data_IF_123095818597
#
_entry.id   IF_123095818597
#
_cell.length_a   1.000
_cell.length_b   1.000
_cell.length_c   1.000
_cell.angle_alpha   90.00
_cell.angle_beta   90.00
_cell.angle_gamma   90.00
#
_symmetry.space_group_name_H-M   'P 1'
#
loop_
_entity.id
_entity.type
_entity.pdbx_description
1 polymer ?
#
# COMPACT_ATOMS: atom_id res chain seq x y z
N UNK A 1 -29.51 -3.29 -5.51
CA UNK A 1 -28.09 -2.96 -5.91
C UNK A 1 -27.39 -4.81 -6.31
N UNK A 2 -26.29 -4.30 -6.82
CA UNK A 2 -25.96 -5.97 -7.60
C UNK A 2 -24.28 -6.04 -6.75
N UNK A 3 -23.89 -7.36 -7.20
CA UNK A 3 -22.73 -7.47 -7.10
C UNK A 3 -21.45 -6.83 -7.51
N UNK A 4 -20.27 -6.26 -7.23
CA UNK A 4 -19.03 -5.30 -8.38
C UNK A 4 -19.21 -6.42 -9.32
N UNK A 5 -19.34 -5.61 -10.65
CA UNK A 5 -18.72 -6.22 -11.79
C UNK A 5 -17.84 -4.88 -12.29
N UNK A 6 -16.47 -5.67 -12.27
CA UNK A 6 -15.07 -4.58 -12.28
C UNK A 6 -15.33 -3.70 -13.17
N UNK A 7 -15.15 -4.59 -14.20
CA UNK A 7 -15.39 -3.36 -15.65
C UNK A 7 -16.69 -2.86 -15.92
N UNK A 8 -17.85 -2.68 -15.45
CA UNK A 8 -18.98 -2.13 -15.42
C UNK A 8 -18.83 -0.78 -14.48
N UNK A 9 -18.77 -1.47 -13.04
CA UNK A 9 -17.59 -0.07 -12.10
C UNK A 9 -16.77 0.97 -12.99
N UNK A 10 -15.81 0.10 -13.53
CA UNK A 10 -14.74 1.11 -13.78
C UNK A 10 -15.01 2.01 -14.85
N UNK A 11 -15.63 1.54 -15.47
CA UNK A 11 -16.43 2.56 -16.66
C UNK A 11 -17.34 3.30 -16.01
N UNK A 12 -18.19 3.25 -15.02
CA UNK A 12 -19.23 4.11 -14.78
C UNK A 12 -18.50 4.49 -13.42
N UNK A 13 -17.17 4.99 -12.82
CA UNK A 13 -16.04 5.77 -12.57
C UNK A 13 -15.73 6.50 -13.28
N UNK A 14 -15.29 6.50 -14.55
CA UNK A 14 -14.72 7.17 -15.50
C UNK A 14 -15.85 8.50 -16.05
N UNK A 15 -17.02 8.30 -15.75
CA UNK A 15 -18.08 9.05 -16.04
C UNK A 15 -17.77 10.52 -14.95
N UNK A 16 -17.20 10.58 -14.10
CA UNK A 16 -16.98 11.45 -12.73
C UNK A 16 -15.45 11.88 -13.26
N UNK A 17 -14.57 11.38 -13.47
CA UNK A 17 -13.12 11.75 -14.17
C UNK A 17 -13.50 13.01 -14.80
N UNK A 18 -12.33 13.92 -14.40
CA UNK A 18 -12.16 15.44 -14.83
C UNK A 18 -13.01 16.18 -14.37
N UNK A 19 -14.30 16.47 -13.56
CA UNK A 19 -15.29 17.08 -12.97
C UNK A 19 -15.06 17.41 -11.54
N UNK A 20 -15.46 18.18 -10.88
CA UNK A 20 -16.11 18.24 -9.66
C UNK A 20 -17.44 17.64 -9.24
N UNK A 21 -17.18 17.10 -8.29
CA UNK A 21 -18.35 15.99 -7.19
C UNK A 21 -18.59 15.80 -6.08
N UNK A 22 -19.18 15.63 -5.64
CA UNK A 22 -19.50 15.02 -4.53
C UNK A 22 -19.46 14.14 -3.85
N UNK A 23 -18.38 13.64 -2.71
CA UNK A 23 -18.22 12.91 -2.29
C UNK A 23 -18.82 12.14 -1.30
N UNK A 24 -19.62 10.88 0.01
CA UNK A 24 -19.82 10.22 0.55
C UNK A 24 -18.70 8.99 0.42
N UNK A 25 -18.09 9.21 1.96
CA UNK A 25 -17.35 7.89 2.37
C UNK A 25 -17.87 7.85 3.75
N UNK A 26 -17.72 6.80 4.03
CA UNK A 26 -18.25 6.00 5.39
C UNK A 26 -17.45 4.78 5.80
N UNK A 27 -17.32 4.34 6.71
CA UNK A 27 -17.36 3.16 7.34
C UNK A 27 -17.86 2.68 8.68
N UNK A 28 -18.78 2.22 8.70
CA UNK A 28 -19.36 1.62 9.84
C UNK A 28 -18.82 0.34 10.20
N UNK A 29 -18.27 0.38 11.46
CA UNK A 29 -18.21 -0.75 12.51
C UNK A 29 -19.38 -0.26 13.97
N UNK A 30 -19.90 -1.04 14.42
CA UNK A 30 -21.13 -0.86 15.05
C UNK A 30 -20.45 -0.15 16.42
N UNK A 31 -20.97 0.97 16.89
CA UNK A 31 -20.43 1.80 18.38
C UNK A 31 -19.75 1.44 19.30
N UNK A 32 -20.72 -0.15 19.45
CA UNK A 32 -20.64 -0.59 20.54
C UNK A 32 -19.62 -2.38 20.25
N UNK A 33 -19.22 -2.16 19.61
CA UNK A 33 -18.11 -3.33 19.44
C UNK A 33 -16.77 -2.78 20.08
N UNK A 34 -16.18 -3.69 20.90
CA UNK A 34 -14.61 -3.19 21.03
C UNK A 34 -14.01 -2.93 20.00
N UNK A 35 -13.20 -1.50 20.45
CA UNK A 35 -12.10 -1.94 18.95
C UNK A 35 -13.35 -0.81 18.05
N UNK A 36 -14.50 -0.71 17.62
CA UNK A 36 -14.96 -0.02 16.39
C UNK A 36 -14.40 1.17 15.67
N UNK A 37 -14.25 1.45 14.38
CA UNK A 37 -13.36 2.58 13.96
C UNK A 37 -14.72 3.01 12.96
N UNK A 38 -14.80 4.20 12.81
CA UNK A 38 -15.68 4.61 11.97
C UNK A 38 -14.89 6.49 11.40
N UNK A 39 -15.36 6.40 10.17
CA UNK A 39 -15.61 7.65 9.69
C UNK A 39 -16.60 7.99 8.82
N UNK A 40 -16.88 9.40 8.55
CA UNK A 40 -17.72 9.81 8.08
C UNK A 40 -17.59 11.11 7.55
N UNK A 41 -17.84 11.15 5.78
CA UNK A 41 -17.78 12.43 5.03
C UNK A 41 -18.55 12.02 4.48
N UNK A 42 -19.75 13.59 4.13
CA UNK A 42 -20.71 13.74 3.36
C UNK A 42 -21.32 14.52 2.71
N UNK A 43 -21.12 15.24 1.51
CA UNK A 43 -21.45 16.10 0.53
C UNK A 43 -20.15 16.82 0.74
N UNK A 44 -18.98 16.14 0.65
CA UNK A 44 -17.56 16.73 0.52
C UNK A 44 -17.42 17.26 -1.30
N UNK A 45 -17.00 18.18 -1.89
CA UNK A 45 -16.70 18.53 -2.90
C UNK A 45 -15.73 18.58 -3.18
N UNK A 46 -15.53 17.48 -4.15
CA UNK A 46 -13.69 17.28 -4.72
C UNK A 46 -13.56 17.41 -6.42
N UNK A 47 -12.22 17.52 -6.50
CA UNK A 47 -12.53 17.53 -7.86
C UNK A 47 -11.19 16.27 -8.51
N UNK A 48 -12.09 15.34 -9.31
CA UNK A 48 -11.53 13.59 -9.26
C UNK A 48 -10.58 13.96 -10.66
N UNK A 49 -9.48 13.68 -10.30
CA UNK A 49 -8.48 13.36 -11.41
C UNK A 49 -8.02 12.06 -12.08
N UNK A 50 -8.44 10.73 -11.01
CA UNK A 50 -8.32 9.56 -11.71
C UNK A 50 -9.50 8.62 -10.79
N UNK A 51 -9.80 7.68 -11.42
CA UNK A 51 -10.57 6.70 -10.73
C UNK A 51 -10.66 5.04 -10.80
N UNK A 52 -10.63 4.62 -9.90
CA UNK A 52 -10.14 3.05 -10.35
C UNK A 52 -10.38 1.88 -9.58
N UNK A 53 -10.72 1.17 -9.82
CA UNK A 53 -11.60 -0.30 -9.23
C UNK A 53 -10.53 -1.51 -9.14
N UNK A 54 -9.98 -1.76 -8.06
CA UNK A 54 -8.90 -2.91 -8.49
C UNK A 54 -9.48 -4.41 -7.35
N UNK A 55 -8.87 -5.63 -7.39
CA UNK A 55 -9.32 -6.56 -6.46
C UNK A 55 -10.00 -7.57 -7.54
N UNK A 56 -10.27 -8.83 -6.37
CA UNK A 56 -10.63 -9.92 -6.92
C UNK A 56 -12.10 -10.41 -6.04
N UNK A 57 -12.39 -9.55 -5.07
CA UNK A 57 -13.29 -9.53 -4.15
C UNK A 57 -12.57 -9.79 -2.93
N UNK A 58 -13.01 -9.23 -1.43
CA UNK A 58 -14.12 -7.54 -1.56
C UNK A 58 -12.52 -7.03 -2.67
N UNK A 59 -13.47 -5.80 -3.33
CA UNK A 59 -12.58 -4.90 -4.25
C UNK A 59 -12.07 -3.49 -3.37
N UNK A 60 -11.44 -3.00 -4.05
CA UNK A 60 -10.58 -1.41 -3.62
C UNK A 60 -11.12 -0.45 -5.00
N UNK A 61 -11.50 1.15 -4.46
CA UNK A 61 -11.52 1.88 -4.83
C UNK A 61 -10.21 3.16 -4.52
N UNK A 62 -9.55 3.13 -5.70
CA UNK A 62 -8.67 4.26 -5.54
C UNK A 62 -9.10 5.75 -6.56
N UNK A 63 -9.15 6.75 -5.75
CA UNK A 63 -9.69 8.14 -6.21
C UNK A 63 -8.58 9.36 -5.50
N UNK A 64 -7.88 9.39 -7.29
CA UNK A 64 -6.98 10.66 -7.06
C UNK A 64 -7.70 12.33 -7.00
N UNK A 65 -7.71 12.60 -6.32
CA UNK A 65 -8.18 14.08 -6.25
C UNK A 65 -6.99 15.32 -6.48
N UNK A 66 -6.98 16.48 -6.61
CA UNK A 66 -5.86 17.40 -6.40
C UNK A 66 -5.53 17.02 -5.47
N UNK A 67 -4.28 17.09 -5.36
CA UNK A 67 -3.31 16.82 -4.34
C UNK A 67 -3.18 15.84 -2.94
N UNK A 68 -4.51 14.28 -3.52
CA UNK A 68 -4.28 13.49 -2.60
C UNK A 68 -5.26 12.63 -3.07
N UNK A 69 -5.64 11.59 -2.11
CA UNK A 69 -6.46 10.63 -2.56
C UNK A 69 -7.76 9.98 -1.39
N UNK A 70 -8.28 9.62 -2.07
CA UNK A 70 -9.50 8.65 -1.26
C UNK A 70 -9.35 7.61 -1.51
N UNK A 71 -9.81 6.58 -0.84
CA UNK A 71 -9.29 5.18 -0.36
C UNK A 71 -10.22 4.26 0.36
N UNK A 72 -11.20 3.67 -0.47
CA UNK A 72 -11.92 2.39 -0.08
C UNK A 72 -11.67 1.17 -0.44
N UNK A 73 -11.40 0.46 1.00
CA UNK A 73 -11.50 -1.27 0.97
C UNK A 73 -12.40 -1.74 1.46
N UNK A 74 -12.52 -3.11 0.97
CA UNK A 74 -13.88 -3.77 1.41
C UNK A 74 -15.28 -3.98 0.49
N UNK A 75 -15.40 -3.25 -0.61
CA UNK A 75 -16.28 -3.04 -1.78
C UNK A 75 -16.69 -4.23 -2.30
N UNK A 76 -17.99 -4.61 -2.07
CA UNK A 76 -18.89 -5.97 -2.45
C UNK A 76 -20.11 -5.53 -3.51
N UNK A 77 -20.52 -4.81 -3.70
CA UNK A 77 -21.94 -4.27 -4.30
C UNK A 77 -21.62 -2.56 -5.25
N UNK A 78 -22.84 -2.71 -5.94
CA UNK A 78 -23.24 -1.35 -5.79
C UNK A 78 -23.91 -1.16 -7.02
N UNK A 79 -24.58 0.34 -7.25
CA UNK A 79 -25.60 0.86 -7.87
C UNK A 79 -25.11 2.20 -8.83
N UNK A 80 -25.83 2.10 -9.96
CA UNK A 80 -25.66 3.33 -10.46
C UNK A 80 -27.42 3.97 -10.88
N UNK A 81 -27.16 5.27 -11.02
CA UNK A 81 -28.37 5.69 -11.16
C UNK A 81 -27.48 7.21 -12.10
N UNK A 82 -28.62 8.23 -12.97
CA UNK A 82 -28.06 9.16 -13.69
C UNK A 82 -27.10 10.26 -12.66
N UNK A 83 -25.95 10.63 -12.69
CA UNK A 83 -24.52 11.05 -12.24
C UNK A 83 -24.36 10.94 -10.90
N UNK A 84 -24.86 9.98 -10.14
CA UNK A 84 -24.50 9.09 -9.00
C UNK A 84 -24.28 7.76 -9.49
N UNK A 85 -23.21 7.15 -8.44
CA UNK A 85 -22.74 5.98 -8.19
C UNK A 85 -22.33 5.99 -6.60
N UNK A 86 -22.94 4.44 -6.50
CA UNK A 86 -23.05 3.90 -5.04
C UNK A 86 -22.13 2.87 -4.96
N UNK A 87 -21.30 2.53 -4.23
CA UNK A 87 -20.50 1.34 -3.82
C UNK A 87 -20.64 1.30 -2.07
N UNK A 88 -21.12 -0.19 -2.31
CA UNK A 88 -21.12 -0.63 -0.65
C UNK A 88 -20.26 -1.72 -0.62
N UNK A 89 -19.62 -2.11 1.00
CA UNK A 89 -18.92 -3.39 1.38
C UNK A 89 -19.81 -3.88 2.25
N UNK A 90 -20.24 -5.11 2.42
CA UNK A 90 -20.79 -5.86 3.37
C UNK A 90 -19.99 -7.24 3.82
N UNK A 91 -20.48 -7.34 5.22
CA UNK A 91 -19.70 -8.89 5.79
C UNK A 91 -20.66 -9.94 5.20
N UNK A 92 -20.14 -11.21 6.19
CA UNK A 92 -20.66 -12.29 5.89
C UNK A 92 -22.07 -12.28 6.23
N UNK A 93 -22.37 -11.48 7.08
CA UNK A 93 -23.78 -11.66 7.70
C UNK A 93 -24.99 -10.15 6.77
N UNK A 94 -23.79 -9.79 5.49
CA UNK A 94 -24.39 -8.81 4.98
C UNK A 94 -25.21 -7.41 5.39
N UNK A 95 -24.27 -7.18 7.00
CA UNK A 95 -23.94 -5.80 7.46
C UNK A 95 -23.12 -5.22 6.66
N UNK A 96 -23.87 -3.68 6.50
CA UNK A 96 -23.18 -2.46 5.91
C UNK A 96 -21.52 -2.19 6.51
N UNK A 97 -20.06 -2.37 5.66
CA UNK A 97 -19.46 -1.80 6.16
C UNK A 97 -18.40 -1.00 5.63
N UNK A 98 -18.80 -0.44 4.71
CA UNK A 98 -18.04 0.70 3.84
C UNK A 98 -18.89 1.41 2.86
N UNK A 99 -19.20 2.70 2.21
CA UNK A 99 -19.71 3.33 1.68
C UNK A 99 -19.26 4.28 0.92
N UNK A 100 -18.74 4.40 -0.27
CA UNK A 100 -18.50 5.45 -1.29
C UNK A 100 -19.30 5.60 -2.46
N UNK A 101 -19.46 6.91 -2.42
CA UNK A 101 -20.78 7.25 -3.44
C UNK A 101 -20.18 8.93 -3.48
N UNK A 102 -20.25 8.60 -4.82
CA UNK A 102 -19.85 9.69 -5.96
C UNK A 102 -21.53 10.26 -6.75
N UNK A 103 -21.26 11.56 -6.42
CA UNK A 103 -22.46 12.30 -7.46
C UNK A 103 -22.44 13.79 -8.11
N UNK A 104 -22.88 13.72 -9.09
CA UNK A 104 -22.81 15.21 -9.60
C UNK A 104 -23.53 16.18 -9.32
N UNK A 105 -24.53 16.09 -8.10
CA UNK A 105 -25.28 17.15 -7.29
C UNK A 105 -25.41 16.66 -5.84
N UNK A 106 -25.13 17.38 -4.74
CA UNK A 106 -24.90 17.19 -3.35
C UNK A 106 -26.18 16.16 -2.58
N UNK A 107 -25.71 15.11 -1.74
CA UNK A 107 -26.75 14.31 -1.24
C UNK A 107 -27.85 14.61 -0.34
N UNK A 108 -29.45 14.47 -0.51
CA UNK A 108 -30.18 15.06 0.53
C UNK A 108 -29.53 14.80 2.28
N UNK A 109 -29.48 15.71 2.65
CA UNK A 109 -29.99 15.75 3.97
C UNK A 109 -30.97 16.43 4.75
N UNK A 110 -32.06 14.81 4.48
CA UNK A 110 -33.50 15.85 5.11
C UNK A 110 -33.00 15.11 6.53
N UNK A 111 -33.45 16.15 7.31
CA UNK A 111 -33.61 15.88 8.94
C UNK A 111 -35.03 15.15 9.03
N UNK A 112 -35.37 13.99 9.48
CA UNK A 112 -36.57 13.51 9.52
C UNK A 112 -37.36 14.04 10.64
N UNK A 113 -37.60 15.08 10.28
CA UNK A 113 -38.32 15.93 11.06
C UNK A 113 -40.38 15.69 10.69
N UNK A 114 -40.76 15.22 11.85
CA UNK A 114 -42.30 15.13 11.76
C UNK A 114 -43.03 14.76 10.56
N UNK A 115 -43.16 13.23 10.43
CA UNK A 115 -44.38 12.56 9.96
C UNK A 115 -44.67 11.59 10.65
N UNK A 116 -44.95 11.72 12.39
CA UNK A 116 -46.03 11.37 13.34
C UNK A 116 -46.60 12.74 14.18
N UNK A 117 -47.86 13.00 13.52
CA UNK A 117 -49.12 13.14 13.85
C UNK A 117 -49.97 14.44 13.40
N UNK A 118 -50.68 14.44 12.66
CA UNK A 118 -52.19 14.82 12.86
C UNK A 118 -53.07 14.93 11.86
N UNK A 119 -53.75 13.79 12.19
CA UNK A 119 -55.67 13.27 12.11
C UNK A 119 -56.16 14.13 13.24
N UNK A 120 -56.38 15.30 13.27
CA UNK A 120 -57.07 15.67 14.59
C UNK A 120 -57.79 17.00 13.86
N UNK A 121 -58.89 17.20 13.55
CA UNK A 121 -59.46 18.72 13.51
C UNK A 121 -59.69 19.65 14.59
N UNK A 122 -59.64 20.65 14.25
CA UNK A 122 -59.47 21.71 14.82
C UNK A 122 -59.47 23.11 14.43
N UNK A 123 -61.10 23.52 14.36
CA UNK A 123 -60.94 25.18 13.86
C UNK A 123 -61.36 25.95 14.70
N UNK A 124 -60.77 27.06 14.97
CA UNK A 124 -61.04 28.89 14.80
C UNK A 124 -60.04 29.67 15.31
N UNK A 125 -60.35 30.53 14.71
CA UNK A 125 -60.38 32.10 14.92
C UNK A 125 -59.04 32.61 14.68
N UNK A 126 -58.86 33.46 13.93
CA UNK A 126 -58.54 34.90 13.54
C UNK A 126 -57.74 35.52 14.83
N UNK A 127 -56.33 35.84 15.06
CA UNK A 127 -55.73 37.23 15.70
C UNK A 127 -54.40 37.71 15.01
N UNK A 128 -54.30 38.90 14.33
CA UNK A 128 -53.39 39.23 14.79
C UNK A 128 -52.94 40.14 15.27
N UNK A 129 -51.81 40.39 16.30
CA UNK A 129 -51.22 41.82 16.24
C UNK A 129 -49.56 41.46 15.62
N UNK A 130 -49.38 42.40 14.81
CA UNK A 130 -47.74 42.74 14.41
C UNK A 130 -46.65 43.39 15.66
N UNK A 131 -45.45 43.16 15.04
CA UNK A 131 -44.16 43.65 16.12
C UNK A 131 -43.34 44.13 14.74
N UNK A 132 -43.56 45.21 14.74
CA UNK A 132 -42.07 46.40 14.10
C UNK A 132 -40.95 45.89 13.33
N UNK A 133 -40.99 46.14 12.22
CA UNK A 133 -39.74 46.36 11.51
C UNK A 133 -38.64 47.16 12.85
N UNK A 134 -37.13 47.05 12.91
CA UNK A 134 -36.22 48.13 13.39
C UNK A 134 -35.00 47.72 12.44
N UNK A 135 -35.18 48.56 11.53
CA UNK A 135 -33.60 48.60 10.31
C UNK A 135 -32.42 49.01 11.55
N UNK A 136 -30.99 48.15 10.88
CA UNK A 136 -29.99 48.82 10.97
C UNK A 136 -28.90 48.16 10.76
N UNK A 137 -28.22 48.41 9.72
CA UNK A 137 -26.68 47.99 9.54
C UNK A 137 -26.18 46.51 9.16
N UNK A 138 -25.78 47.12 7.27
CA UNK A 138 -25.02 46.41 6.64
C UNK A 138 -23.42 46.05 7.31
N UNK A 139 -23.40 44.59 7.10
CA UNK A 139 -21.56 44.00 7.59
C UNK A 139 -20.97 44.28 6.67
N UNK A 140 -19.72 44.95 6.91
CA UNK A 140 -18.78 45.64 5.87
C UNK A 140 -17.60 44.52 5.72
N UNK A 141 -17.41 44.56 4.40
CA UNK A 141 -16.42 43.49 3.61
C UNK A 141 -15.11 42.74 4.56
N UNK A 142 -15.39 41.37 4.96
CA UNK A 142 -13.99 40.75 5.72
C UNK A 142 -12.82 41.06 4.51
N UNK A 143 -11.81 41.86 4.98
CA UNK A 143 -10.67 41.44 4.17
C UNK A 143 -10.13 39.91 4.00
N UNK A 144 -9.18 39.70 2.98
CA UNK A 144 -8.28 38.45 2.78
C UNK A 144 -7.71 38.17 4.17
N UNK A 145 -7.63 37.29 4.31
CA UNK A 145 -6.60 36.77 5.41
C UNK A 145 -5.32 36.81 5.04
N UNK A 146 -4.19 37.14 6.18
CA UNK A 146 -2.38 37.24 5.26
C UNK A 146 -2.68 35.79 5.18
N UNK A 147 -1.52 35.39 4.37
CA UNK A 147 -0.77 34.27 4.44
C UNK A 147 0.15 33.81 5.46
N UNK A 148 0.25 32.39 5.30
CA UNK A 148 0.81 32.47 6.73
C UNK A 148 2.15 32.56 6.66
N UNK A 149 3.26 33.19 7.80
CA UNK A 149 3.98 32.85 7.96
C UNK A 149 5.12 31.45 7.86
N UNK A 150 5.91 31.35 6.98
CA UNK A 150 6.54 30.20 7.00
C UNK A 150 7.28 29.71 8.83
N UNK A 151 6.68 29.38 9.53
CA UNK A 151 6.84 28.35 11.00
C UNK A 151 8.31 27.77 10.89
N UNK A 152 9.27 27.87 11.81
CA UNK A 152 9.98 27.51 11.72
C UNK A 152 9.96 25.68 11.54
N UNK A 153 10.20 25.13 10.87
CA UNK A 153 10.53 23.41 10.57
C UNK A 153 10.85 22.98 12.05
N UNK A 154 9.99 21.55 12.31
CA UNK A 154 9.57 21.16 13.38
C UNK A 154 11.48 20.28 13.66
N UNK A 155 12.14 20.51 14.70
CA UNK A 155 12.92 20.13 15.43
C UNK A 155 12.50 18.76 15.60
N UNK A 156 12.88 17.69 14.55
CA UNK A 156 12.39 16.06 15.00
C UNK A 156 13.80 15.95 16.24
N UNK A 157 12.75 15.42 17.21
CA UNK A 157 13.80 14.71 18.06
C UNK A 157 14.60 13.56 17.86
N UNK A 158 16.52 14.39 18.23
CA UNK A 158 17.33 13.41 17.60
C UNK A 158 16.89 11.88 18.42
N UNK A 159 17.12 10.87 17.45
CA UNK A 159 17.00 9.77 18.15
C UNK A 159 18.03 9.38 19.33
N UNK A 160 17.78 8.88 20.27
CA UNK A 160 18.63 8.74 22.05
C UNK A 160 20.05 8.18 21.47
N UNK A 161 20.82 8.34 21.46
CA UNK A 161 22.64 8.31 21.26
C UNK A 161 23.01 7.29 21.64
N UNK A 162 22.25 6.08 21.59
CA UNK A 162 22.58 4.66 21.88
C UNK A 162 22.11 3.84 20.77
N UNK A 163 22.75 4.07 19.55
CA UNK A 163 22.80 3.11 18.26
C UNK A 163 23.23 1.84 19.07
N UNK A 164 22.98 0.67 19.08
CA UNK A 164 23.47 -0.49 19.00
C UNK A 164 24.39 -0.91 17.70
N UNK A 165 25.93 -1.11 18.90
CA UNK A 165 27.00 -1.44 17.91
C UNK A 165 26.66 -2.12 16.71
N UNK A 166 26.83 -1.51 15.09
CA UNK A 166 26.92 -2.72 14.43
C UNK A 166 27.48 -3.93 14.65
N UNK A 167 26.51 -4.74 14.35
CA UNK A 167 26.87 -6.15 14.28
C UNK A 167 28.72 -6.55 13.83
N UNK A 168 29.54 -7.03 14.09
CA UNK A 168 30.75 -7.64 13.63
C UNK A 168 30.40 -8.58 12.12
N UNK A 169 30.74 -7.67 11.41
CA UNK A 169 30.34 -8.82 9.78
C UNK A 169 31.61 -9.29 9.59
N UNK A 170 31.62 -10.17 8.88
CA UNK A 170 32.70 -11.45 8.51
C UNK A 170 33.36 -10.58 8.07
N UNK A 171 34.94 -10.93 8.89
CA UNK A 171 36.12 -10.54 8.08
C UNK A 171 36.66 -10.52 6.98
N UNK A 172 36.20 -11.52 6.29
CA UNK A 172 36.89 -11.75 4.47
C UNK A 172 35.43 -12.88 3.75
N UNK A 173 35.40 -12.87 2.84
CA UNK A 173 34.87 -13.63 2.29
C UNK A 173 34.98 -14.73 2.12
N UNK A 174 36.42 -15.51 2.66
CA UNK A 174 36.96 -16.68 2.52
C UNK A 174 36.12 -17.21 4.01
N UNK A 175 35.46 -16.69 4.60
CA UNK A 175 35.01 -16.97 6.19
C UNK A 175 33.47 -17.60 5.92
N UNK A 176 33.05 -17.47 4.31
CA UNK A 176 31.57 -17.42 4.53
C UNK A 176 31.53 -19.25 3.79
N UNK A 177 30.99 -20.16 4.62
CA UNK A 177 30.51 -20.82 3.61
C UNK A 177 28.93 -21.38 3.34
N UNK A 178 29.67 -20.94 1.41
CA UNK A 178 28.38 -20.64 1.07
C UNK A 178 28.23 -18.96 0.59
N UNK A 179 27.58 -18.68 -0.40
CA UNK A 179 27.15 -17.32 -1.16
C UNK A 179 25.98 -16.99 -1.94
N UNK A 180 25.78 -16.30 -2.96
CA UNK A 180 24.89 -16.45 -3.69
C UNK A 180 25.43 -17.30 -4.67
N UNK A 181 24.10 -17.77 -5.08
CA UNK A 181 24.32 -19.15 -6.47
C UNK A 181 24.98 -18.05 -7.63
N UNK A 182 26.02 -19.05 -8.43
CA UNK A 182 26.50 -18.49 -9.97
C UNK A 182 25.00 -19.00 -11.31
N UNK A 183 24.64 -17.63 -12.09
CA UNK A 183 25.53 -16.67 -11.97
C UNK A 183 25.37 -15.56 -11.73
N UNK A 184 25.46 -15.21 -10.41
CA UNK A 184 25.12 -13.85 -9.52
C UNK A 184 26.38 -13.02 -9.65
N UNK A 185 26.63 -12.17 -10.87
CA UNK A 185 28.17 -12.15 -11.05
C UNK A 185 28.49 -10.67 -11.15
N UNK A 186 27.71 -9.54 -11.14
CA UNK A 186 27.58 -8.59 -11.09
C UNK A 186 26.98 -7.40 -10.63
N UNK A 187 25.66 -7.33 -10.64
CA UNK A 187 24.46 -6.56 -10.21
C UNK A 187 23.72 -6.93 -9.43
N UNK A 188 23.15 -7.06 -8.52
CA UNK A 188 21.84 -7.14 -7.53
C UNK A 188 21.00 -6.24 -7.40
N UNK A 189 19.91 -6.23 -8.04
CA UNK A 189 18.85 -5.13 -8.10
C UNK A 189 17.61 -5.72 -7.30
N UNK A 190 17.11 -5.38 -6.30
CA UNK A 190 16.07 -6.10 -5.41
C UNK A 190 14.96 -4.82 -5.51
N UNK A 191 13.70 -5.18 -6.00
CA UNK A 191 13.01 -4.26 -6.04
C UNK A 191 11.58 -4.33 -5.43
N UNK A 192 11.39 -3.70 -4.07
CA UNK A 192 9.90 -3.90 -3.63
C UNK A 192 8.96 -2.98 -2.75
N UNK A 193 8.07 -3.37 -2.30
CA UNK A 193 6.87 -2.41 -2.28
C UNK A 193 6.93 -1.78 -0.72
N UNK A 194 7.35 -1.61 0.41
CA UNK A 194 8.14 -1.31 1.46
C UNK A 194 9.10 -1.12 2.39
N UNK A 195 9.06 -0.04 3.24
CA UNK A 195 10.66 -0.34 4.11
C UNK A 195 10.06 -1.60 5.28
N UNK A 196 10.93 -2.83 5.41
CA UNK A 196 10.81 -3.71 5.81
C UNK A 196 10.72 -5.19 5.12
N UNK A 197 10.16 -5.28 4.08
CA UNK A 197 9.95 -6.51 2.90
C UNK A 197 11.35 -6.96 3.01
N UNK A 198 12.53 -6.02 2.55
CA UNK A 198 13.79 -6.49 2.42
C UNK A 198 14.05 -7.37 3.70
N UNK A 199 14.08 -6.91 4.86
CA UNK A 199 14.61 -7.65 6.16
C UNK A 199 13.76 -8.90 6.20
N UNK A 200 12.46 -9.19 5.68
CA UNK A 200 11.55 -10.62 5.61
C UNK A 200 12.29 -11.11 4.12
N UNK A 201 12.15 -10.85 2.99
CA UNK A 201 12.51 -10.97 1.76
C UNK A 201 14.00 -11.33 1.66
N UNK A 202 14.86 -10.89 1.50
CA UNK A 202 16.17 -10.85 0.43
C UNK A 202 17.63 -10.38 1.29
N UNK A 203 17.17 -9.80 2.75
CA UNK A 203 18.43 -9.09 3.47
C UNK A 203 19.55 -9.94 3.24
N UNK A 204 19.09 -11.21 3.68
CA UNK A 204 20.40 -11.97 4.16
C UNK A 204 21.53 -12.66 2.64
N UNK A 205 20.61 -12.86 1.18
CA UNK A 205 21.23 -12.75 0.02
C UNK A 205 21.76 -11.28 -0.33
N UNK A 206 21.03 -10.35 0.17
CA UNK A 206 22.03 -8.79 -0.25
C UNK A 206 23.15 -8.91 0.41
N UNK A 207 23.11 -8.89 1.47
CA UNK A 207 24.31 -9.36 2.81
C UNK A 207 25.47 -10.40 2.07
N UNK A 208 25.00 -11.65 1.51
CA UNK A 208 26.17 -12.46 1.10
C UNK A 208 26.37 -12.14 -0.86
N UNK A 209 25.90 -11.03 -1.26
CA UNK A 209 26.52 -10.30 -2.46
C UNK A 209 27.47 -9.40 -2.25
N UNK A 210 27.07 -8.33 -1.19
CA UNK A 210 27.82 -7.40 -0.99
C UNK A 210 29.48 -8.37 -0.67
N UNK A 211 29.27 -9.09 0.43
CA UNK A 211 30.58 -9.61 0.53
C UNK A 211 31.03 -10.48 -0.63
N UNK A 212 30.44 -10.93 -1.10
CA UNK A 212 31.40 -11.38 -2.62
C UNK A 212 31.61 -10.18 -3.63
N UNK A 213 31.89 -9.08 -3.04
CA UNK A 213 31.67 -8.13 -4.24
C UNK A 213 31.19 -7.41 -5.21
N UNK A 214 29.97 -8.04 -5.46
CA UNK A 214 28.73 -8.25 -6.10
C UNK A 214 27.74 -6.78 -6.13
N UNK A 215 27.90 -5.79 -6.80
CA UNK A 215 27.02 -4.44 -6.83
C UNK A 215 25.38 -4.70 -6.37
N UNK A 216 25.27 -3.96 -5.43
CA UNK A 216 23.82 -3.89 -4.89
C UNK A 216 22.92 -2.46 -4.79
N UNK A 217 21.74 -2.84 -5.33
CA UNK A 217 20.86 -2.11 -5.28
C UNK A 217 19.50 -2.13 -4.85
N UNK A 218 19.07 -1.64 -3.14
CA UNK A 218 17.81 -2.02 -3.16
C UNK A 218 16.88 -0.65 -3.65
N UNK A 219 16.08 -1.24 -4.33
CA UNK A 219 14.43 -0.47 -4.29
C UNK A 219 13.63 -0.03 -3.50
N UNK A 220 12.77 0.40 -3.22
CA UNK A 220 11.40 0.42 -2.29
C UNK A 220 11.06 1.39 -2.99
N UNK A 221 9.05 0.84 -3.30
CA UNK A 221 8.82 1.46 -4.28
C UNK A 221 8.21 3.02 -3.74
N UNK A 222 7.52 2.67 -2.22
CA UNK A 222 7.02 3.68 -1.18
C UNK A 222 7.59 3.94 -0.18
N UNK A 223 7.25 4.99 0.43
CA UNK A 223 7.67 5.23 1.83
C UNK A 223 6.86 4.17 3.01
N UNK A 224 6.10 3.35 2.71
CA UNK A 224 5.65 2.97 3.76
C UNK A 224 4.51 3.62 4.91
N UNK A 225 4.11 4.81 4.65
CA UNK A 225 3.47 5.98 5.35
C UNK A 225 2.03 5.47 5.60
N UNK A 226 1.37 4.66 5.21
CA UNK A 226 0.09 3.81 5.40
C UNK A 226 0.12 2.35 6.61
N UNK A 227 1.38 1.90 7.25
CA UNK A 227 1.44 1.48 7.76
C UNK A 227 1.07 1.62 9.22
N UNK A 228 0.35 -0.16 9.55
CA UNK A 228 -0.51 0.25 10.94
C UNK A 228 0.10 0.22 12.30
N UNK A 229 1.41 -0.32 12.21
CA UNK A 229 1.83 0.43 13.61
C UNK A 229 3.01 1.40 13.20
N UNK A 230 3.15 1.93 14.71
CA UNK A 230 4.11 3.21 14.66
C UNK A 230 5.27 3.16 15.66
N UNK A 231 5.61 1.73 15.70
CA UNK A 231 6.50 1.52 17.06
C UNK A 231 5.92 1.13 18.68
N UNK A 232 6.30 0.51 19.28
CA UNK A 232 6.01 0.25 20.58
C UNK A 232 6.74 0.86 21.66
N UNK A 233 6.91 1.81 22.65
CA UNK A 233 5.84 2.37 22.60
C UNK A 233 5.54 2.86 21.10
N UNK A 234 4.62 4.22 20.81
CA UNK A 234 4.86 4.86 19.24
C UNK A 234 5.99 6.28 19.33
N UNK A 235 6.63 5.95 18.33
CA UNK A 235 7.45 6.83 18.22
C UNK A 235 7.35 7.65 16.67
N UNK A 236 6.38 7.02 16.02
CA UNK A 236 5.82 7.89 15.29
C UNK A 236 4.40 8.51 14.27
N UNK A 237 4.18 9.26 13.87
CA UNK A 237 2.32 9.53 13.79
C UNK A 237 2.29 9.21 12.48
N UNK A 238 1.14 9.73 11.60
CA UNK A 238 1.06 9.28 10.48
C UNK A 238 1.37 9.83 9.19
N UNK A 239 2.14 11.68 9.75
CA UNK A 239 3.01 12.41 8.92
C UNK A 239 4.22 12.03 8.41
N UNK A 240 4.50 12.00 10.29
CA UNK A 240 6.59 11.54 10.46
C UNK A 240 6.65 9.46 10.44
N UNK A 241 5.60 9.07 9.79
CA UNK A 241 6.73 7.88 9.96
C UNK A 241 6.62 7.73 8.24
N UNK A 242 6.48 7.53 6.93
CA UNK A 242 7.08 7.99 5.89
C UNK A 242 8.51 8.56 5.77
N UNK A 243 8.79 9.49 6.21
CA UNK A 243 10.15 9.53 6.73
C UNK A 243 10.84 8.81 7.83
N UNK A 244 10.47 8.31 8.73
CA UNK A 244 10.70 7.49 9.70
C UNK A 244 11.45 6.09 9.27
N UNK A 245 10.62 5.88 8.76
CA UNK A 245 10.88 4.10 7.67
C UNK A 245 11.67 4.43 6.55
N UNK A 246 11.88 5.62 5.65
CA UNK A 246 12.53 5.60 4.81
C UNK A 246 14.41 5.37 5.61
N UNK A 247 14.52 6.42 6.90
CA UNK A 247 15.34 6.16 7.41
C UNK A 247 15.95 4.75 8.30
N UNK A 248 14.88 4.02 8.58
CA UNK A 248 15.04 3.05 8.94
C UNK A 248 15.41 1.93 7.90
N UNK A 249 15.24 2.33 6.48
CA UNK A 249 15.25 0.82 5.59
C UNK A 249 17.03 1.59 5.30
N UNK A 250 17.49 2.99 5.22
CA UNK A 250 18.37 2.85 4.99
C UNK A 250 19.51 2.41 5.79
N UNK A 251 19.07 2.67 7.41
CA UNK A 251 19.63 1.77 8.41
C UNK A 251 20.09 0.14 8.45
N UNK A 252 18.87 -0.32 7.74
CA UNK A 252 18.69 -1.63 7.97
C UNK A 252 19.70 -1.88 6.66
N UNK A 253 19.81 -1.10 5.73
CA UNK A 253 20.17 -1.73 4.52
C UNK A 253 22.20 -1.02 4.44
N UNK A 254 22.57 -0.42 5.22
CA UNK A 254 23.48 -0.02 5.77
C UNK A 254 24.26 -1.05 7.10
N UNK A 255 23.10 -1.72 7.79
CA UNK A 255 23.49 -2.99 8.50
C UNK A 255 23.88 -4.13 7.78
N UNK A 256 23.53 -4.21 6.40
CA UNK A 256 23.47 -5.79 5.31
C UNK A 256 25.01 -5.19 4.40
N UNK A 257 25.20 -4.05 4.19
CA UNK A 257 26.16 -3.50 3.58
C UNK A 257 26.43 -3.02 2.42
N UNK A 258 24.74 -2.66 1.92
CA UNK A 258 24.01 -1.83 0.81
C UNK A 258 24.05 -0.81 0.79
N UNK A 259 24.98 0.08 0.30
CA UNK A 259 24.97 1.48 0.06
C UNK A 259 24.06 2.52 -0.70
N UNK A 260 23.39 1.60 -1.90
CA UNK A 260 22.39 1.93 -3.00
C UNK A 260 21.26 1.89 -2.79
N UNK A 261 20.71 2.78 -2.26
CA UNK A 261 19.25 2.79 -1.53
C UNK A 261 18.25 3.68 -1.89
N UNK A 262 17.42 3.34 -2.75
CA UNK A 262 16.53 4.08 -3.84
C UNK A 262 14.84 4.22 -3.38
N UNK A 263 14.36 5.07 -2.81
CA UNK A 263 12.96 5.41 -2.21
C UNK A 263 12.53 5.95 -3.57
N UNK A 264 11.07 5.16 -4.02
CA UNK A 264 10.50 5.92 -5.50
C UNK A 264 9.34 6.80 -5.07
N UNK A 265 8.86 6.58 -4.01
CA UNK A 265 8.21 8.25 -3.44
C UNK A 265 6.48 8.17 -3.54
N UNK A 266 6.32 6.66 -4.27
CA UNK A 266 4.85 6.54 -4.77
C UNK A 266 3.97 6.37 -3.47
N UNK A 267 2.76 6.82 -3.10
CA UNK A 267 1.79 6.78 -2.12
C UNK A 267 1.62 4.80 -1.63
N UNK A 268 2.29 4.70 -0.53
CA UNK A 268 1.88 3.03 0.32
C UNK A 268 0.30 3.47 -0.03
N UNK A 269 0.00 1.82 -0.40
CA UNK A 269 -1.81 1.25 -0.75
C UNK A 269 -1.95 1.96 -1.87
N UNK A 270 -1.21 3.16 -2.99
CA UNK A 270 -1.36 2.80 -4.10
C UNK A 270 -1.06 2.51 -4.99
N UNK A 271 0.08 2.30 -5.34
CA UNK A 271 0.57 1.38 -6.41
C UNK A 271 0.36 0.96 -7.47
N UNK A 272 -0.95 0.13 -6.88
CA UNK A 272 -2.18 -0.62 -7.73
C UNK A 272 -3.15 0.07 -8.51
N UNK A 273 -3.15 1.84 -8.12
CA UNK A 273 -3.84 2.13 -9.15
C UNK A 273 -2.99 3.31 -9.89
N UNK A 274 -1.78 3.54 -10.19
CA UNK A 274 -0.97 4.01 -10.74
C UNK A 274 -0.76 3.75 -11.80
N UNK A 275 -0.34 3.85 -12.99
CA UNK A 275 0.39 3.96 -14.44
C UNK A 275 1.16 2.39 -14.24
N UNK A 276 1.16 1.77 -14.53
CA UNK A 276 2.03 0.16 -14.45
C UNK A 276 3.46 0.52 -15.37
N UNK A 277 2.86 1.08 -16.57
CA UNK A 277 4.03 1.26 -17.66
C UNK A 277 5.01 3.01 -16.91
N UNK A 278 4.45 3.76 -16.14
CA UNK A 278 5.07 4.17 -15.56
C UNK A 278 6.05 3.82 -14.96
N UNK A 279 6.12 2.93 -13.48
CA UNK A 279 6.47 2.42 -12.59
C UNK A 279 7.48 1.80 -13.34
N UNK A 280 7.39 0.70 -14.14
CA UNK A 280 8.14 0.11 -15.27
C UNK A 280 9.21 0.70 -16.03
N UNK A 281 8.90 2.09 -16.45
CA UNK A 281 10.25 2.70 -17.03
C UNK A 281 11.14 3.27 -16.06
N UNK A 282 10.56 3.25 -14.76
CA UNK A 282 11.59 3.92 -14.10
C UNK A 282 12.23 3.28 -12.98
N UNK A 283 11.54 1.83 -13.03
CA UNK A 283 12.63 0.40 -12.57
C UNK A 283 13.28 0.08 -14.01
N UNK A 284 13.21 0.37 -15.14
CA UNK A 284 13.93 -0.22 -15.77
C UNK A 284 15.14 0.70 -16.21
N UNK A 285 14.77 1.90 -16.07
CA UNK A 285 16.03 2.74 -16.05
C UNK A 285 17.20 2.53 -14.73
N UNK A 286 16.66 2.21 -13.60
CA UNK A 286 17.67 1.70 -12.90
C UNK A 286 18.37 0.48 -12.97
N UNK A 287 17.40 -0.74 -13.41
CA UNK A 287 18.24 -1.63 -14.35
C UNK A 287 19.30 -1.43 -15.19
N UNK A 288 19.16 -0.32 -16.51
CA UNK A 288 20.10 -0.03 -17.43
C UNK A 288 21.36 0.47 -16.35
N UNK A 289 20.93 1.50 -15.79
CA UNK A 289 22.00 2.33 -14.81
C UNK A 289 22.94 1.68 -14.31
N UNK A 290 22.39 0.35 -13.84
CA UNK A 290 23.24 -0.05 -12.88
C UNK A 290 23.31 -1.69 -13.52
N UNK A 291 23.73 -1.72 -14.67
CA UNK A 291 23.73 -3.01 -15.19
C UNK A 291 23.36 -4.45 -14.77
N UNK A 292 22.37 -4.56 -14.63
CA UNK A 292 21.63 -5.62 -13.46
C UNK A 292 21.90 -6.42 -14.10
N UNK A 293 22.44 -7.51 -13.35
CA UNK A 293 22.15 -9.16 -13.81
C UNK A 293 21.47 -9.97 -13.45
N UNK A 294 20.73 -9.80 -12.22
CA UNK A 294 19.96 -10.24 -11.40
C UNK A 294 18.96 -8.93 -10.81
N UNK A 295 17.32 -9.58 -10.73
CA UNK A 295 16.63 -8.63 -10.34
C UNK A 295 15.79 -9.80 -8.92
N UNK A 296 15.72 -9.18 -8.30
CA UNK A 296 14.79 -9.52 -7.14
C UNK A 296 13.13 -9.01 -7.05
N UNK A 297 12.26 -9.48 -7.12
CA UNK A 297 10.88 -8.77 -6.77
C UNK A 297 10.33 -9.59 -6.02
N UNK A 298 8.42 -8.77 -5.90
CA UNK A 298 7.52 -10.11 -6.19
C UNK A 298 6.90 -10.94 -7.27
N UNK A 299 6.01 -11.68 -6.54
CA UNK A 299 5.36 -12.53 -7.87
C UNK A 299 4.16 -11.72 -7.87
N UNK A 300 3.58 -10.93 -9.40
CA UNK A 300 2.79 -10.31 -9.79
C UNK A 300 1.37 -10.66 -8.89
N UNK A 301 1.29 -12.35 -8.92
CA UNK A 301 -0.46 -12.35 -8.29
C UNK A 301 -0.06 -12.85 -6.83
N UNK A 302 1.30 -13.24 -6.19
CA UNK A 302 1.08 -14.08 -5.36
C UNK A 302 2.08 -13.58 -4.12
N UNK A 303 2.30 -11.76 -4.26
CA UNK A 303 3.04 -11.24 -3.29
C UNK A 303 2.44 -10.72 -2.16
N UNK A 304 0.92 -11.10 -1.61
CA UNK A 304 1.16 -10.97 -0.21
C UNK A 304 -0.11 -9.85 0.25
N UNK A 305 0.34 -8.77 -0.79
CA UNK A 305 -0.11 -7.48 -0.81
C UNK A 305 -0.73 -6.96 -1.99
N UNK A 306 -1.40 -5.89 -2.21
CA UNK A 306 -1.74 -5.76 -3.60
C UNK A 306 -0.69 -4.98 -4.47
N UNK A 307 0.02 -4.10 -3.33
CA UNK A 307 1.08 -3.22 -4.09
C UNK A 307 2.56 -3.80 -4.02
N UNK A 308 2.48 -5.21 -3.39
CA UNK A 308 2.94 -6.16 -3.90
C UNK A 308 3.13 -6.50 -4.84
N UNK A 309 2.08 -7.43 -5.65
CA UNK A 309 1.88 -7.57 -7.05
C UNK A 309 1.59 -6.33 -7.70
N UNK A 310 1.08 -5.20 -7.56
CA UNK A 310 1.76 -4.29 -8.28
C UNK A 310 3.27 -3.87 -8.50
N UNK A 311 4.08 -3.40 -7.63
CA UNK A 311 5.67 -3.76 -8.70
C UNK A 311 5.94 -4.98 -9.09
N UNK A 312 5.52 -6.57 -8.49
CA UNK A 312 6.26 -7.47 -9.04
C UNK A 312 5.77 -7.22 -10.63
N UNK A 313 4.32 -7.13 -10.85
CA UNK A 313 3.93 -6.61 -12.15
C UNK A 313 5.03 -5.83 -13.05
N UNK A 314 4.90 -4.56 -12.56
CA UNK A 314 5.34 -3.64 -13.03
C UNK A 314 7.10 -3.80 -13.36
N UNK A 315 7.97 -4.84 -12.11
CA UNK A 315 9.04 -4.85 -12.65
C UNK A 315 9.36 -6.14 -13.95
N UNK A 316 8.30 -6.78 -13.64
CA UNK A 316 8.29 -8.01 -14.99
C UNK A 316 8.19 -7.20 -16.29
N UNK A 317 7.93 -6.37 -16.01
CA UNK A 317 7.49 -5.68 -17.63
C UNK A 317 8.97 -4.63 -18.01
N UNK A 318 9.12 -4.01 -16.54
CA UNK A 318 10.82 -3.73 -16.68
C UNK A 318 12.07 -4.67 -17.48
N UNK A 319 11.82 -5.88 -16.63
CA UNK A 319 12.85 -6.94 -17.01
C UNK A 319 12.32 -7.23 -18.30
N UNK A 320 10.96 -7.99 -18.99
CA UNK A 320 11.28 -8.18 -20.03
C UNK A 320 11.17 -7.49 -21.32
N UNK A 321 10.89 -6.57 -21.21
CA UNK A 321 11.13 -5.43 -22.27
C UNK A 321 13.31 -4.63 -22.56
N UNK A 322 13.70 -5.09 -21.50
CA UNK A 322 15.12 -5.42 -21.79
C UNK A 322 15.24 -6.23 -22.82
N UNK A 323 14.69 -7.04 -23.43
CA UNK A 323 14.98 -8.20 -24.63
C UNK A 323 15.75 -9.54 -23.64
N UNK A 324 16.24 -9.99 -25.12
CA UNK A 324 16.78 -11.46 -24.60
C UNK A 324 18.07 -11.07 -23.56
N UNK A 325 18.77 -10.12 -23.65
CA UNK A 325 19.85 -9.81 -22.39
C UNK A 325 19.31 -9.25 -21.10
N UNK A 326 18.10 -9.26 -21.01
CA UNK A 326 17.33 -9.23 -19.40
C UNK A 326 18.09 -9.39 -18.46
N UNK A 327 18.27 -8.84 -17.53
CA UNK A 327 17.87 -9.64 -16.02
C UNK A 327 17.72 -11.17 -15.20
N UNK A 328 18.36 -11.84 -15.07
CA UNK A 328 17.42 -13.21 -14.39
C UNK A 328 16.48 -12.31 -13.45
N UNK A 329 15.46 -12.31 -13.34
CA UNK A 329 14.40 -12.58 -12.47
C UNK A 329 13.99 -13.60 -11.46
N UNK A 330 13.53 -13.25 -9.72
CA UNK A 330 13.53 -14.09 -9.48
C UNK A 330 12.39 -13.24 -8.50
N UNK A 331 11.39 -13.80 -7.68
CA UNK A 331 10.49 -13.84 -7.09
C UNK A 331 10.63 -14.36 -5.81
N UNK A 332 10.47 -13.26 -4.61
CA UNK A 332 10.42 -13.41 -3.31
C UNK A 332 9.12 -14.41 -2.87
N UNK A 333 9.52 -16.00 -2.24
CA UNK A 333 8.76 -16.67 -1.99
C UNK A 333 8.31 -16.72 -0.17
N UNK A 334 7.71 -15.96 -0.02
CA UNK A 334 6.90 -15.53 1.20
C UNK A 334 6.21 -16.94 2.38
N UNK A 335 6.71 -16.67 3.49
CA UNK A 335 6.34 -17.64 4.28
C UNK A 335 5.04 -18.29 4.31
N UNK A 336 3.72 -17.81 4.01
CA UNK A 336 2.51 -18.27 4.03
C UNK A 336 1.77 -18.75 2.53
N UNK A 337 2.47 -19.69 1.63
CA UNK A 337 1.22 -19.60 0.83
C UNK A 337 1.52 -20.84 0.35
N UNK A 338 0.17 -21.90 0.24
CA UNK A 338 0.20 -23.30 -0.45
C UNK A 338 0.04 -23.07 -2.04
N UNK A 339 0.04 -21.96 -2.25
CA UNK A 339 0.17 -21.61 -3.48
C UNK A 339 1.65 -22.08 -4.23
N UNK A 340 1.92 -23.03 -5.44
CA UNK A 340 3.05 -23.15 -6.05
C UNK A 340 2.34 -22.81 -7.03
N UNK A 341 3.41 -21.82 -7.55
CA UNK A 341 3.04 -21.47 -9.19
C UNK A 341 3.65 -22.23 -10.19
N UNK A 342 4.50 -23.47 -9.85
CA UNK A 342 5.01 -24.52 -10.37
C UNK A 342 6.22 -24.15 -11.01
N UNK A 343 6.87 -22.83 -10.53
CA UNK A 343 8.03 -21.86 -10.75
C UNK A 343 9.02 -22.79 -10.01
N UNK A 344 10.34 -22.99 -10.92
CA UNK A 344 11.77 -23.87 -10.02
C UNK A 344 12.06 -22.65 -8.69
N UNK A 345 12.21 -23.23 -7.55
CA UNK A 345 12.94 -22.48 -6.58
C UNK A 345 14.34 -22.72 -6.34
N UNK A 346 15.23 -21.70 -6.19
CA UNK A 346 16.37 -21.08 -5.63
C UNK A 346 16.22 -21.01 -4.16
N UNK A 347 16.76 -22.04 -3.50
CA UNK A 347 17.34 -21.50 -1.96
C UNK A 347 18.75 -21.11 -1.65
N UNK A 348 18.55 -19.95 -0.71
CA UNK A 348 20.03 -19.14 -0.98
C UNK A 348 20.19 -19.65 1.00
N UNK A 349 21.14 -20.04 1.22
CA UNK A 349 21.43 -20.26 2.77
C UNK A 349 22.35 -19.06 3.28
N UNK A 350 21.47 -18.62 4.15
CA UNK A 350 21.91 -16.93 4.55
C UNK A 350 22.59 -17.46 6.24
N UNK A 351 22.49 -18.59 6.80
CA UNK A 351 23.30 -19.02 8.03
C UNK A 351 24.24 -17.89 8.05
N UNK A 352 25.35 -17.80 7.44
CA UNK A 352 26.72 -16.97 7.54
C UNK A 352 26.60 -15.66 7.99
N UNK A 353 25.44 -15.00 7.18
CA UNK A 353 24.94 -13.71 7.66
C UNK A 353 23.73 -12.89 8.12
N UNK A 354 23.32 -14.36 9.22
CA UNK A 354 21.98 -14.33 9.62
C UNK A 354 22.28 -13.17 10.57
N UNK A 355 23.44 -12.73 11.24
CA UNK A 355 23.35 -11.87 12.47
C UNK A 355 23.33 -10.30 11.67
N UNK A 356 23.58 -9.99 10.11
CA UNK A 356 23.13 -8.99 9.57
C UNK A 356 21.89 -8.81 9.43
N UNK A 357 20.51 -9.87 8.81
CA UNK A 357 19.87 -9.97 8.43
C UNK A 357 19.30 -9.19 9.94
N UNK A 358 19.40 -10.33 11.14
CA UNK A 358 18.46 -9.92 12.08
C UNK A 358 18.40 -8.37 12.42
N UNK A 359 19.75 -7.87 12.51
CA UNK A 359 20.44 -6.09 12.47
C UNK A 359 18.90 -5.28 11.55
N UNK A 360 19.10 -5.30 10.67
CA UNK A 360 18.32 -5.11 9.66
C UNK A 360 16.90 -5.12 9.51
N UNK A 361 16.39 -5.95 10.16
CA UNK A 361 14.92 -6.66 10.82
C UNK A 361 14.73 -5.65 12.13
N UNK A 362 15.92 -5.40 13.16
CA UNK A 362 15.78 -4.90 14.33
C UNK A 362 15.78 -3.16 13.92
N UNK A 363 16.88 -2.83 12.38
CA UNK A 363 16.65 -1.50 11.94
C UNK A 363 15.13 -0.35 11.76
N UNK A 364 13.84 -1.69 11.65
CA UNK A 364 12.37 -1.26 11.23
C UNK A 364 11.74 -1.32 13.00
N UNK A 365 12.18 -0.36 13.57
CA UNK A 365 11.39 -0.31 14.96
C UNK A 365 10.40 0.04 15.11
N UNK A 366 9.61 0.78 13.87
CA UNK A 366 8.41 1.21 13.78
C UNK A 366 7.34 0.22 13.49
N UNK A 367 7.65 -0.51 12.74
CA UNK A 367 7.09 -2.56 12.53
C UNK A 367 7.40 -3.42 13.19
N UNK A 368 9.33 -3.96 13.87
CA UNK A 368 9.15 -4.76 14.30
C UNK A 368 9.33 -4.66 16.15
N UNK A 369 9.24 -3.45 16.35
CA UNK A 369 8.93 -3.57 18.33
C UNK A 369 7.86 -4.50 18.63
N UNK A 370 8.53 -5.25 19.74
CA UNK A 370 7.52 -6.49 20.45
C UNK A 370 7.48 -7.84 19.55
N UNK A 371 8.16 -7.77 18.45
CA UNK A 371 8.62 -9.18 17.90
C UNK A 371 8.99 -10.12 19.15
N UNK A 372 9.98 -9.88 19.78
CA UNK A 372 10.27 -10.67 20.64
C UNK A 372 9.34 -11.70 21.68
N UNK A 373 8.60 -10.79 22.61
CA UNK A 373 7.80 -11.14 23.14
C UNK A 373 6.64 -11.95 21.89
N UNK A 374 6.34 -11.46 20.84
CA UNK A 374 4.99 -12.37 19.99
C UNK A 374 6.15 -13.93 19.25
N UNK A 375 7.41 -13.55 19.39
CA UNK A 375 7.52 -15.00 19.29
C UNK A 375 7.83 -16.01 20.29
N UNK A 376 7.98 -15.41 21.56
CA UNK A 376 7.99 -16.38 22.53
C UNK A 376 6.58 -17.11 22.85
N UNK A 377 5.67 -15.88 22.74
CA UNK A 377 4.31 -16.68 22.59
C UNK A 377 3.31 -17.53 21.32
N UNK A 378 4.53 -17.10 20.59
CA UNK A 378 4.40 -18.49 19.31
C UNK A 378 5.71 -18.86 18.88
N UNK A 379 5.32 -20.58 18.93
CA UNK A 379 6.03 -21.45 18.99
C UNK A 379 6.38 -21.76 17.39
N UNK A 380 4.99 -21.65 16.83
CA UNK A 380 5.07 -21.82 15.20
C UNK A 380 5.66 -21.02 14.35
N UNK A 381 5.16 -19.62 14.73
CA UNK A 381 5.87 -18.58 14.18
C UNK A 381 6.89 -18.25 14.88
N UNK A 382 7.56 -18.85 15.58
CA UNK A 382 8.92 -18.45 15.90
C UNK A 382 9.85 -19.70 15.40
N UNK A 383 9.43 -20.93 14.91
CA UNK A 383 10.30 -22.18 14.34
C UNK A 383 10.13 -21.32 12.55
N UNK A 384 9.21 -20.62 11.89
CA UNK A 384 8.79 -20.50 10.46
C UNK A 384 9.58 -19.05 10.68
N UNK A 385 9.75 -17.72 11.53
CA UNK A 385 10.61 -16.84 11.86
C UNK A 385 12.49 -17.51 11.89
N UNK A 386 12.96 -18.19 12.55
CA UNK A 386 13.90 -19.26 12.49
C UNK A 386 14.39 -19.44 11.13
N UNK A 387 13.68 -19.85 10.66
CA UNK A 387 13.75 -20.87 9.15
C UNK A 387 13.75 -19.65 8.30
N UNK A 388 13.18 -18.50 7.75
CA UNK A 388 13.34 -17.19 6.80
C UNK A 388 14.60 -16.10 7.62
N UNK A 389 14.90 -16.78 8.85
CA UNK A 389 16.55 -16.21 8.98
C UNK A 389 17.79 -16.88 8.91
N UNK A 390 17.44 -18.32 8.29
CA UNK A 390 18.46 -19.14 7.94
C UNK A 390 18.60 -19.35 6.26
N UNK A 391 17.54 -19.67 5.52
CA UNK A 391 16.96 -19.44 4.13
C UNK A 391 16.42 -18.66 3.54
N UNK A 392 16.59 -17.97 2.55
CA UNK A 392 15.82 -16.94 1.58
C UNK A 392 15.15 -17.78 0.29
N UNK A 393 14.38 -18.19 0.09
CA UNK A 393 13.76 -18.93 -1.27
C UNK A 393 13.25 -17.92 -2.58
N UNK A 394 13.30 -18.45 -3.77
CA UNK A 394 12.92 -17.35 -4.48
C UNK A 394 12.55 -18.32 -5.50
N UNK A 395 11.06 -17.96 -5.96
CA UNK A 395 10.63 -18.72 -7.29
C UNK A 395 11.57 -17.91 -8.94
N UNK A 396 12.28 -18.28 -9.47
CA UNK A 396 12.55 -18.50 -10.61
C UNK A 396 11.15 -18.14 -11.89
N UNK A 397 12.01 -17.34 -12.30
CA UNK A 397 11.11 -16.37 -13.55
C UNK A 397 11.54 -17.03 -14.72
N UNK A 398 10.25 -18.06 -15.57
CA UNK A 398 10.89 -18.46 -16.94
C UNK A 398 9.99 -17.76 -17.87
N UNK A 399 10.87 -17.22 -19.12
CA UNK A 399 9.88 -16.62 -20.16
C UNK A 399 9.04 -18.11 -21.14
N UNK A 400 7.74 -17.07 -21.19
CA UNK A 400 6.93 -18.07 -21.78
C UNK A 400 6.16 -19.73 -21.08
N UNK A 401 6.62 -19.68 -20.01
CA UNK A 401 6.18 -20.70 -19.35
C UNK A 401 4.84 -19.88 -18.37
N UNK A 402 3.77 -20.42 -18.41
CA UNK A 402 2.60 -19.93 -18.45
C UNK A 402 2.05 -19.52 -16.83
N UNK A 403 2.47 -18.01 -16.65
CA UNK A 403 1.28 -17.67 -15.80
C UNK A 403 -0.08 -18.26 -15.42
N UNK A 404 -0.15 -19.45 -15.11
CA UNK A 404 -1.34 -19.85 -15.03
C UNK A 404 -2.59 -19.19 -14.11
N UNK A 405 -2.80 -17.91 -14.84
CA UNK A 405 -3.86 -17.40 -14.17
C UNK A 405 -4.27 -16.38 -15.41
N UNK A 406 -5.10 -16.54 -16.54
CA UNK A 406 -5.42 -15.79 -17.12
C UNK A 406 -5.66 -15.77 -18.92
N UNK A 407 -6.76 -16.46 -18.86
CA UNK A 407 -7.39 -16.76 -20.25
C UNK A 407 -8.81 -17.47 -20.20
N UNK A 408 -10.01 -16.88 -19.89
CA UNK A 408 -10.97 -17.37 -19.64
C UNK A 408 -10.89 -16.57 -21.70
N UNK A 409 -10.75 -17.94 -22.34
CA UNK A 409 -10.85 -18.32 -23.87
C UNK A 409 -11.93 -19.00 -24.04
N UNK A 410 -12.89 -18.23 -25.00
CA UNK A 410 -13.92 -18.74 -25.68
C UNK A 410 -13.39 -19.80 -26.75
N UNK A 411 -13.90 -21.37 -27.03
CA UNK A 411 -13.79 -21.83 -27.91
C UNK A 411 -14.85 -22.77 -27.57
N UNK A 412 -16.14 -23.57 -28.32
CA UNK A 412 -16.36 -23.52 -29.58
C UNK A 412 -17.18 -24.77 -29.38
N UNK A 413 -18.47 -24.63 -30.06
CA UNK A 413 -19.72 -26.06 -29.93
C UNK A 413 -18.73 -25.95 -31.48
N UNK A 414 -18.81 -27.62 -31.51
CA UNK A 414 -18.78 -27.97 -32.77
C UNK A 414 -18.07 -29.53 -32.86
N UNK A 415 -19.08 -30.86 -32.56
CA UNK A 415 -20.11 -31.25 -33.39
C UNK A 415 -21.29 -32.28 -32.46
#
# INVERSE_FOLDING_TARGET
>A
MEAIEPARVQRALQDFVGNEVYLHLETTHGAYTQGGFGAFARNVKIRLEEAAIRGRGPYRAGLRVAGGWVYAEGLTHWQQEPGRILLEGRDAEDRLTVVLEIGRAPFPIETVAEEAGAQGTVTAAAGEPGLQARGGGAPAPMGRPPAPAAGPSPILPTPSSVEPAAPEAPRSPADLAGGVPAPWDRHLVVVLAHPDDESFGAAGTMALAVHQGIGVTMVCVTAGQMGRRVGRPPIAHRESLGPLRAAELRQAMAAVGVRDVRVLGVWDKTVEFRDRAELARRIRAILEETGATTVITFHPELGGHPDHNAVGAATVDAVTGLGPARPRLLFVKGPARDADPGLPVVTVSIEPVRPLKEAAFRSHRSQTAGWDERLEKDPEMARRFARLFSEESFWVYVPGGATAAGGAGSSGRTA
#
